data_IF_269670352628
#
_entry.id   IF_269670352628
#
_cell.length_a   1.000
_cell.length_b   1.000
_cell.length_c   1.000
_cell.angle_alpha   90.00
_cell.angle_beta   90.00
_cell.angle_gamma   90.00
#
_symmetry.space_group_name_H-M   'P 1'
#
loop_
_entity.id
_entity.type
_entity.pdbx_description
1 polymer ?
#
# COMPACT_ATOMS: atom_id res chain seq x y z
N UNK A 1 -3.16 0.14 -42.89
CA UNK A 1 -3.24 -1.42 -43.37
C UNK A 1 -3.30 -1.99 -44.26
N UNK A 2 -4.11 -1.32 -44.88
CA UNK A 2 -5.09 -1.26 -46.44
C UNK A 2 -4.48 -0.61 -47.84
N UNK A 3 -2.86 -0.13 -47.56
CA UNK A 3 -2.89 0.95 -48.52
C UNK A 3 -2.06 0.10 -49.82
N UNK A 4 -1.75 -1.38 -49.92
CA UNK A 4 -1.25 -2.17 -51.00
C UNK A 4 -2.11 -3.12 -51.35
N UNK A 5 -3.77 -3.17 -51.40
CA UNK A 5 -4.08 -4.17 -51.44
C UNK A 5 -4.55 -4.12 -52.97
N UNK A 6 -4.91 -5.41 -54.12
CA UNK A 6 -5.20 -5.16 -55.16
C UNK A 6 -6.73 -4.06 -54.86
N UNK A 7 -6.50 -3.81 -56.29
CA UNK A 7 -7.89 -2.98 -56.88
C UNK A 7 -8.76 -3.52 -56.26
N UNK A 8 -9.91 -4.73 -56.93
CA UNK A 8 -10.81 -5.83 -55.99
C UNK A 8 -10.74 -5.35 -54.83
N UNK A 9 -10.50 -5.77 -53.98
CA UNK A 9 -9.98 -5.63 -52.82
C UNK A 9 -10.12 -4.37 -51.74
N UNK A 10 -9.52 -3.26 -52.68
CA UNK A 10 -9.02 -1.40 -52.24
C UNK A 10 -10.76 -0.90 -51.93
N UNK A 11 -12.19 -1.29 -53.28
CA UNK A 11 -12.90 -0.80 -53.29
C UNK A 11 -14.40 -1.69 -51.92
N UNK A 12 -13.45 -2.53 -51.36
CA UNK A 12 -14.31 -2.73 -49.88
C UNK A 12 -13.98 -1.81 -49.09
N UNK A 13 -13.19 -1.22 -49.18
CA UNK A 13 -12.81 0.16 -48.25
C UNK A 13 -13.01 1.29 -48.62
N UNK A 14 -14.15 1.74 -49.77
CA UNK A 14 -14.57 2.88 -50.19
C UNK A 14 -15.43 3.29 -48.56
N UNK A 15 -15.22 4.98 -48.38
CA UNK A 15 -16.17 5.42 -47.73
C UNK A 15 -17.50 5.23 -48.15
N UNK A 16 -18.48 5.66 -46.93
CA UNK A 16 -20.13 5.74 -46.94
C UNK A 16 -20.47 6.90 -47.48
N UNK A 17 -21.17 6.86 -47.94
CA UNK A 17 -22.01 8.22 -48.52
C UNK A 17 -22.25 9.01 -46.98
N UNK A 18 -21.39 10.63 -47.09
CA UNK A 18 -21.96 11.66 -45.85
C UNK A 18 -23.17 11.04 -45.00
N UNK A 19 -23.14 11.56 -43.78
CA UNK A 19 -23.58 11.02 -42.72
C UNK A 19 -25.10 12.45 -43.24
N UNK A 20 -26.02 12.06 -43.10
CA UNK A 20 -26.87 13.11 -42.78
C UNK A 20 -26.80 14.73 -41.42
N UNK A 21 -26.72 15.54 -41.76
CA UNK A 21 -26.17 16.46 -40.91
C UNK A 21 -27.38 16.53 -39.97
N UNK A 22 -27.21 16.31 -38.42
CA UNK A 22 -28.27 16.74 -36.94
C UNK A 22 -27.59 17.52 -36.46
N UNK A 23 -28.38 18.32 -35.58
CA UNK A 23 -27.79 19.81 -34.93
C UNK A 23 -27.32 19.21 -33.69
N UNK A 24 -26.25 19.54 -33.20
CA UNK A 24 -25.95 19.02 -31.93
C UNK A 24 -27.25 19.12 -30.84
N UNK A 25 -27.52 17.65 -29.75
CA UNK A 25 -28.50 17.57 -28.88
C UNK A 25 -28.16 18.75 -27.76
N UNK A 26 -27.31 19.42 -27.11
CA UNK A 26 -27.07 20.11 -26.55
C UNK A 26 -26.54 21.56 -27.03
N UNK A 27 -26.67 22.59 -26.44
CA UNK A 27 -26.01 23.90 -26.64
C UNK A 27 -24.14 23.65 -26.28
N UNK A 28 -23.40 24.28 -26.90
CA UNK A 28 -22.00 24.82 -26.61
C UNK A 28 -21.38 24.95 -24.96
N UNK A 29 -20.74 24.20 -24.07
CA UNK A 29 -20.45 24.52 -22.80
C UNK A 29 -20.16 26.68 -22.54
N UNK A 30 -19.95 27.17 -23.70
CA UNK A 30 -19.45 28.27 -23.54
C UNK A 30 -21.11 29.01 -23.59
N UNK A 31 -22.43 28.45 -24.17
CA UNK A 31 -23.53 29.12 -24.32
C UNK A 31 -24.48 28.59 -23.16
N UNK A 32 -24.46 27.42 -22.62
CA UNK A 32 -24.73 26.74 -21.43
C UNK A 32 -25.09 27.73 -20.49
N UNK A 33 -26.45 27.72 -19.70
CA UNK A 33 -26.56 28.57 -18.26
C UNK A 33 -26.12 27.40 -17.36
N UNK A 34 -25.35 27.72 -16.58
CA UNK A 34 -24.45 27.22 -15.79
C UNK A 34 -25.48 27.78 -14.23
N UNK A 35 -25.95 27.36 -13.42
CA UNK A 35 -25.72 27.17 -12.16
C UNK A 35 -24.76 28.17 -11.80
N UNK A 36 -25.01 29.36 -11.05
CA UNK A 36 -23.82 29.60 -10.35
C UNK A 36 -23.31 28.85 -8.85
N UNK A 37 -22.12 28.96 -9.19
CA UNK A 37 -20.99 28.41 -8.25
C UNK A 37 -20.48 29.42 -6.67
N UNK A 38 -21.20 29.46 -5.51
CA UNK A 38 -21.54 30.45 -4.33
C UNK A 38 -20.02 30.04 -4.01
N UNK A 39 -19.86 30.73 -3.04
CA UNK A 39 -18.54 30.87 -1.72
C UNK A 39 -19.41 29.88 -0.97
N UNK A 40 -18.03 29.39 0.43
CA UNK A 40 -18.51 28.56 1.55
C UNK A 40 -18.50 30.01 2.63
N UNK A 41 -18.55 30.64 2.70
CA UNK A 41 -18.94 32.11 3.62
C UNK A 41 -20.06 31.90 4.96
N UNK A 42 -21.30 31.64 4.22
CA UNK A 42 -22.11 31.47 4.94
C UNK A 42 -22.18 30.00 5.44
N UNK A 43 -21.21 29.15 5.20
CA UNK A 43 -20.86 28.03 6.14
C UNK A 43 -19.92 28.07 6.97
N UNK A 44 -19.20 28.92 6.85
CA UNK A 44 -17.82 29.09 7.84
C UNK A 44 -18.83 29.38 9.51
N UNK A 45 -19.83 29.78 9.80
CA UNK A 45 -20.28 29.65 10.85
C UNK A 45 -20.70 28.19 11.89
N UNK A 46 -20.97 27.35 11.28
CA UNK A 46 -21.33 25.81 11.17
C UNK A 46 -20.17 25.31 11.36
N UNK A 47 -19.10 25.29 11.63
CA UNK A 47 -17.56 24.81 12.59
C UNK A 47 -17.59 24.83 13.79
N UNK A 48 -17.39 23.99 14.51
CA UNK A 48 -16.65 23.89 16.31
C UNK A 48 -16.10 24.81 16.82
N UNK A 49 -16.36 25.51 17.78
CA UNK A 49 -15.35 26.85 18.53
C UNK A 49 -14.34 25.81 18.95
N UNK A 50 -13.24 25.88 18.82
CA UNK A 50 -11.76 25.45 18.99
C UNK A 50 -11.96 25.10 20.77
N UNK A 51 -12.54 26.10 21.68
CA UNK A 51 -12.81 25.81 22.46
C UNK A 51 -13.30 24.34 23.01
N UNK A 52 -14.67 23.87 22.67
CA UNK A 52 -15.30 22.79 22.58
C UNK A 52 -15.00 21.77 21.91
N UNK A 53 -14.00 21.67 21.29
CA UNK A 53 -13.34 20.91 20.83
C UNK A 53 -12.29 19.91 21.29
N UNK A 54 -12.77 18.60 21.73
CA UNK A 54 -11.62 17.98 22.33
C UNK A 54 -10.23 17.56 21.85
N UNK A 55 -9.50 17.20 22.63
CA UNK A 55 -7.77 17.04 21.56
C UNK A 55 -8.18 15.82 21.07
N UNK A 56 -6.76 15.95 19.45
CA UNK A 56 -7.62 15.05 18.69
C UNK A 56 -7.14 13.79 19.86
N UNK A 57 -7.85 12.52 19.75
CA UNK A 57 -7.38 11.67 19.87
C UNK A 57 -6.03 10.43 19.20
N UNK A 58 -4.78 10.32 19.77
CA UNK A 58 -3.59 10.09 19.27
C UNK A 58 -4.10 8.55 19.27
N UNK A 59 -4.28 8.12 17.97
CA UNK A 59 -4.21 6.09 17.65
C UNK A 59 -2.92 5.84 17.57
N UNK A 60 -2.50 4.89 17.71
CA UNK A 60 -1.06 3.96 17.79
C UNK A 60 -1.03 4.06 15.91
N UNK A 61 0.00 4.40 15.43
CA UNK A 61 -0.04 4.57 13.84
C UNK A 61 0.26 3.15 13.56
N UNK A 62 0.44 2.26 12.20
CA UNK A 62 0.71 1.38 12.04
C UNK A 62 2.26 0.83 12.07
N UNK A 63 2.76 2.03 12.13
CA UNK A 63 4.79 2.29 12.15
C UNK A 63 5.06 1.64 13.83
N UNK A 64 4.39 2.47 14.52
CA UNK A 64 4.58 2.82 16.00
C UNK A 64 4.10 1.05 16.67
N UNK A 65 2.76 0.57 16.13
CA UNK A 65 2.59 -0.78 16.66
C UNK A 65 3.30 -1.68 15.97
N UNK A 66 4.17 -1.82 15.20
CA UNK A 66 5.17 -2.58 14.39
C UNK A 66 6.62 -2.43 15.35
N UNK A 67 6.77 -1.21 15.77
CA UNK A 67 8.28 -0.93 16.96
C UNK A 67 7.83 -1.39 18.19
N UNK A 68 6.43 -1.47 18.49
CA UNK A 68 5.91 -1.79 19.90
C UNK A 68 6.22 -3.76 19.59
N UNK A 69 5.44 -4.51 18.48
CA UNK A 69 5.63 -5.45 18.83
C UNK A 69 7.37 -6.18 18.76
N UNK A 70 8.13 -5.37 17.62
CA UNK A 70 9.30 -5.94 17.81
C UNK A 70 9.90 -5.57 18.93
N UNK A 71 9.99 -4.84 19.92
CA UNK A 71 10.61 -3.89 21.33
C UNK A 71 10.09 -5.58 21.90
N UNK A 72 8.43 -5.98 22.22
CA UNK A 72 8.01 -6.84 22.67
C UNK A 72 8.97 -8.38 22.15
N UNK A 73 9.25 -8.56 21.21
CA UNK A 73 9.64 -10.01 20.87
C UNK A 73 11.39 -9.73 21.44
N UNK A 74 11.64 -8.91 20.41
CA UNK A 74 13.57 -8.92 21.83
C UNK A 74 13.83 -9.01 23.01
N UNK A 75 12.87 -8.61 23.87
CA UNK A 75 12.68 -8.25 25.19
C UNK A 75 12.52 -9.75 25.71
N UNK A 76 11.26 -10.27 24.75
CA UNK A 76 11.16 -12.24 25.15
C UNK A 76 12.36 -12.98 24.47
N UNK A 77 12.60 -12.39 23.23
CA UNK A 77 13.73 -13.09 23.46
C UNK A 77 15.21 -13.58 23.89
N UNK A 78 15.50 -12.10 24.31
CA UNK A 78 16.03 -11.93 25.24
C UNK A 78 16.74 -12.49 26.73
N UNK A 79 15.42 -12.34 27.28
CA UNK A 79 14.86 -13.43 28.62
C UNK A 79 15.01 -14.67 27.52
N UNK A 80 14.67 -15.07 26.81
CA UNK A 80 14.87 -16.52 26.69
C UNK A 80 16.37 -17.07 26.72
N UNK A 81 17.11 -16.11 25.77
CA UNK A 81 18.34 -16.03 25.78
C UNK A 81 19.58 -16.49 27.08
N UNK A 82 19.02 -15.23 28.01
CA UNK A 82 19.80 -15.19 29.27
C UNK A 82 19.19 -16.70 30.54
N UNK A 83 17.87 -17.43 30.18
CA UNK A 83 17.68 -18.03 30.65
C UNK A 83 18.20 -19.63 29.78
N UNK A 84 18.09 -19.64 28.88
CA UNK A 84 19.02 -20.90 28.22
C UNK A 84 20.61 -20.71 28.61
N UNK A 85 21.56 -19.63 29.03
CA UNK A 85 22.69 -19.40 29.31
C UNK A 85 22.56 -19.69 30.65
N UNK A 86 21.85 -19.61 31.89
CA UNK A 86 21.84 -19.81 33.06
C UNK A 86 21.99 -21.94 33.51
N UNK A 87 20.80 -22.31 32.24
CA UNK A 87 20.65 -23.23 32.46
C UNK A 87 21.54 -24.16 31.39
N UNK A 88 22.57 -23.77 30.84
CA UNK A 88 23.30 -24.33 30.04
C UNK A 88 24.74 -25.07 30.41
N UNK A 89 24.33 -26.22 30.81
CA UNK A 89 25.74 -27.38 31.31
C UNK A 89 26.51 -27.64 30.16
N UNK A 90 27.33 -27.90 29.62
CA UNK A 90 27.34 -28.67 28.55
C UNK A 90 28.42 -30.09 29.05
N UNK A 91 29.09 -29.71 29.85
CA UNK A 91 29.74 -30.97 31.02
C UNK A 91 28.88 -32.23 31.07
N UNK A 92 27.74 -31.32 31.49
CA UNK A 92 26.58 -32.94 31.87
C UNK A 92 25.95 -33.29 30.94
N UNK A 93 26.17 -32.93 29.32
CA UNK A 93 25.49 -33.33 28.30
C UNK A 93 25.51 -34.97 28.13
N UNK A 94 24.84 -35.81 27.76
CA UNK A 94 24.83 -37.19 27.60
C UNK A 94 25.38 -37.45 26.36
N UNK A 95 24.88 -36.72 25.30
CA UNK A 95 25.64 -36.67 24.08
C UNK A 95 26.99 -35.58 23.67
N UNK A 96 27.69 -35.55 24.84
CA UNK A 96 28.77 -34.78 24.79
C UNK A 96 30.20 -35.91 24.37
N UNK A 97 31.15 -35.61 23.22
CA UNK A 97 32.13 -36.61 23.62
C UNK A 97 33.17 -36.27 24.64
N UNK A 98 33.48 -37.54 24.98
CA UNK A 98 34.47 -37.51 26.45
C UNK A 98 35.82 -36.59 25.98
N UNK A 99 36.79 -36.47 25.19
CA UNK A 99 37.92 -35.66 24.92
C UNK A 99 37.39 -33.76 24.13
N UNK A 100 36.81 -32.96 24.99
CA UNK A 100 36.88 -31.82 23.97
C UNK A 100 38.46 -31.46 23.23
N UNK A 101 39.20 -31.38 23.48
CA UNK A 101 40.79 -31.41 23.01
C UNK A 101 40.70 -31.95 21.79
N UNK A 102 40.64 -33.39 21.54
CA UNK A 102 40.30 -34.13 19.90
C UNK A 102 39.04 -34.54 19.55
N UNK A 103 37.76 -33.19 19.89
CA UNK A 103 37.14 -33.57 19.39
C UNK A 103 36.73 -32.53 17.88
N UNK A 104 36.37 -32.74 16.86
CA UNK A 104 36.24 -31.71 15.56
C UNK A 104 34.77 -31.55 15.38
N UNK A 105 34.28 -30.32 15.32
CA UNK A 105 32.88 -29.70 14.81
C UNK A 105 32.86 -29.55 13.34
N UNK A 106 32.26 -30.46 13.11
CA UNK A 106 31.48 -29.66 11.55
C UNK A 106 30.42 -29.75 11.31
N UNK A 107 30.16 -27.96 10.38
CA UNK A 107 28.70 -27.69 10.51
C UNK A 107 28.77 -27.47 8.85
N UNK A 108 27.49 -27.38 7.98
CA UNK A 108 26.74 -27.25 6.78
C UNK A 108 27.80 -28.18 6.19
N UNK A 109 27.14 -29.78 6.32
CA UNK A 109 27.22 -30.89 5.10
C UNK A 109 26.05 -30.44 3.66
#
# INVERSE_FOLDING_TARGET
MTQFLPDNLLGLFAPRAPIQYKPPPDDLFINRKHIPIDGIAEHVQKFEDPKDTPPKVRIETRDEKRTRKRKERQELMAYKIEQGIATWTPADNPRATSDPYKTLFIARI
#
